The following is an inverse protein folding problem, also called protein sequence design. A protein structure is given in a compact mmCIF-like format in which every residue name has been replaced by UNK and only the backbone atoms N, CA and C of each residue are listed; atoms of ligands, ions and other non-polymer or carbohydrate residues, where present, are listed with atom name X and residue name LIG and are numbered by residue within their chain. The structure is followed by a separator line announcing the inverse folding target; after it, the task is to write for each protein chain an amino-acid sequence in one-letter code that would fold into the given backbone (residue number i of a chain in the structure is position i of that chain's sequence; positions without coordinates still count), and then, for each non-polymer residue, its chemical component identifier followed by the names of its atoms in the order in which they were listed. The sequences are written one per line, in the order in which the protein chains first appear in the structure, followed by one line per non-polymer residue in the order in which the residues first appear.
data_IF_642157841620
#
_entry.id   IF_642157841620
#
_cell.length_a   1.000
_cell.length_b   1.000
_cell.length_c   1.000
_cell.angle_alpha   90.00
_cell.angle_beta   90.00
_cell.angle_gamma   90.00
#
_symmetry.space_group_name_H-M   'P 1'
#
loop_
_entity.id
_entity.type
_entity.pdbx_description
1 polymer ?
#
# COMPACT_ATOMS: atom_id res chain seq x y z
N UNK A 1 6.25 6.43 -12.98
CA UNK A 1 5.53 6.10 -12.42
C UNK A 1 5.03 7.17 -10.60
N UNK A 2 3.94 7.07 -10.25
CA UNK A 2 4.09 7.95 -8.84
C UNK A 2 3.84 7.33 -7.70
N UNK A 3 4.93 7.53 -6.90
CA UNK A 3 5.04 6.80 -5.68
C UNK A 3 4.18 7.71 -4.47
N UNK A 4 3.44 7.78 -3.54
CA UNK A 4 2.91 8.35 -2.39
C UNK A 4 2.86 7.80 -1.22
N UNK A 5 2.81 8.35 -0.37
CA UNK A 5 2.78 8.15 1.24
C UNK A 5 2.77 8.93 2.08
N UNK A 6 2.19 8.87 3.07
CA UNK A 6 1.45 10.37 4.23
C UNK A 6 3.02 10.28 4.80
N UNK A 7 3.58 9.72 5.21
CA UNK A 7 4.76 9.92 5.80
C UNK A 7 5.90 10.69 5.03
N UNK A 8 6.25 11.86 5.84
CA UNK A 8 7.62 12.66 5.03
C UNK A 8 8.59 12.21 5.28
N UNK A 9 8.63 11.52 6.62
CA UNK A 9 10.42 10.85 6.32
C UNK A 9 10.43 9.87 5.26
N UNK A 10 9.21 8.63 5.39
CA UNK A 10 9.24 7.59 4.14
C UNK A 10 9.67 8.72 2.40
N UNK A 11 8.88 9.52 2.10
CA UNK A 11 8.98 10.46 0.90
C UNK A 11 10.30 10.53 0.80
N UNK A 12 10.72 11.04 1.90
CA UNK A 12 12.53 12.19 2.13
C UNK A 12 13.40 11.05 1.86
N UNK A 13 13.03 10.12 2.42
CA UNK A 13 13.99 8.37 2.09
C UNK A 13 14.24 7.96 0.83
N UNK A 14 12.71 7.80 0.23
CA UNK A 14 12.72 7.31 -1.00
C UNK A 14 12.92 8.34 -2.49
N UNK A 15 13.35 9.73 -2.00
CA UNK A 15 13.83 10.95 -2.90
C UNK A 15 15.45 10.76 -2.59
N UNK A 16 15.86 10.40 -1.67
CA UNK A 16 17.08 10.34 -1.67
C UNK A 16 17.57 9.16 -2.09
N UNK A 17 17.11 7.76 -1.89
CA UNK A 17 16.99 6.77 -2.79
C UNK A 17 17.25 7.26 -4.30
N UNK A 18 16.12 7.47 -5.14
CA UNK A 18 15.96 8.11 -6.50
C UNK A 18 17.48 9.01 -6.67
N UNK A 19 17.78 9.93 -6.01
CA UNK A 19 18.60 10.67 -6.44
C UNK A 19 20.18 10.02 -6.35
N UNK A 20 20.58 9.61 -4.85
CA UNK A 20 21.86 9.21 -5.05
C UNK A 20 22.02 7.34 -5.07
N UNK A 21 20.92 6.52 -5.57
CA UNK A 21 20.98 5.34 -5.69
C UNK A 21 20.92 4.58 -4.17
N UNK A 22 21.72 5.17 -3.09
CA UNK A 22 21.82 4.58 -2.04
C UNK A 22 21.65 4.94 -0.77
N UNK A 23 21.26 4.86 0.17
CA UNK A 23 20.83 5.14 1.68
C UNK A 23 21.43 4.38 2.83
N UNK A 24 22.41 5.19 3.44
CA UNK A 24 22.59 4.67 4.90
C UNK A 24 21.38 4.61 6.08
N UNK A 25 21.34 3.95 6.75
CA UNK A 25 20.28 3.67 8.22
C UNK A 25 20.90 2.67 9.01
N UNK A 26 20.60 3.00 10.15
CA UNK A 26 20.73 2.31 11.19
C UNK A 26 19.28 1.67 11.58
N UNK A 27 20.28 0.31 11.52
CA UNK A 27 19.15 -0.84 11.93
C UNK A 27 19.33 -1.62 13.38
N UNK A 28 18.10 -2.03 14.11
CA UNK A 28 18.02 -2.54 15.41
C UNK A 28 18.72 -4.04 15.69
N UNK A 29 20.07 -3.97 16.32
CA UNK A 29 20.38 -4.92 16.22
C UNK A 29 20.04 -6.29 17.55
N UNK A 30 20.10 -5.55 18.99
CA UNK A 30 19.47 -6.18 19.82
C UNK A 30 19.76 -5.16 20.83
N UNK A 31 18.33 -5.33 21.90
CA UNK A 31 18.02 -4.05 23.31
C UNK A 31 18.47 -2.44 22.19
N UNK A 32 19.23 -2.11 22.51
CA UNK A 32 19.47 -0.63 22.54
C UNK A 32 21.03 -0.93 21.23
N UNK A 33 21.35 -1.78 20.78
CA UNK A 33 22.49 -2.18 20.14
C UNK A 33 21.78 -2.16 18.72
N UNK A 34 22.64 -1.08 17.53
CA UNK A 34 22.53 -0.52 16.46
C UNK A 34 23.81 -1.21 15.40
N UNK A 35 23.49 -1.43 14.12
CA UNK A 35 24.48 -1.80 13.07
C UNK A 35 24.31 -0.85 12.00
N UNK A 36 24.95 -0.09 11.46
CA UNK A 36 25.06 0.80 10.07
C UNK A 36 24.63 -0.49 9.04
N UNK A 37 23.73 -0.26 8.05
CA UNK A 37 23.36 -0.45 7.02
C UNK A 37 23.55 0.26 6.08
N UNK A 38 23.56 -0.07 4.39
CA UNK A 38 23.27 0.30 3.33
C UNK A 38 22.21 -0.27 2.59
N UNK A 39 20.94 0.69 2.13
CA UNK A 39 20.01 0.23 1.25
C UNK A 39 20.62 0.74 -0.17
N UNK A 40 20.65 0.33 -1.23
CA UNK A 40 21.27 0.42 -2.30
C UNK A 40 19.84 -0.34 -3.28
N UNK A 41 19.97 1.15 -4.51
CA UNK A 41 19.14 0.75 -5.73
C UNK A 41 19.87 0.01 -6.76
N UNK A 42 19.35 -1.14 -7.50
CA UNK A 42 19.95 -1.94 -8.51
C UNK A 42 20.75 -1.01 -9.37
N UNK A 43 21.64 -1.02 -10.13
CA UNK A 43 22.45 0.38 -10.78
C UNK A 43 21.40 -0.13 -12.12
N UNK A 44 21.04 -0.77 -12.83
CA UNK A 44 20.39 -1.22 -14.01
C UNK A 44 19.13 -0.74 -14.05
N UNK A 45 18.60 0.20 -12.76
CA UNK A 45 17.26 0.76 -12.65
C UNK A 45 17.23 2.11 -13.22
N UNK A 46 16.52 2.50 -14.01
CA UNK A 46 15.64 3.85 -13.88
C UNK A 46 15.17 4.54 -13.34
N UNK A 47 16.29 5.49 -12.46
CA UNK A 47 15.52 6.05 -11.43
C UNK A 47 14.67 7.41 -11.35
N UNK A 48 15.11 8.32 -12.86
CA UNK A 48 14.44 9.06 -13.77
C UNK A 48 12.89 8.98 -13.59
N UNK A 49 12.39 7.36 -13.63
CA UNK A 49 10.80 7.28 -13.91
C UNK A 49 9.91 7.32 -13.10
N UNK A 50 10.39 7.66 -11.52
CA UNK A 50 9.34 7.95 -10.43
C UNK A 50 9.69 9.20 -10.18
N UNK A 51 8.10 9.36 -9.42
CA UNK A 51 8.27 10.65 -8.46
C UNK A 51 7.81 10.51 -7.34
N UNK A 52 8.38 10.76 -5.88
CA UNK A 52 7.76 10.36 -4.83
C UNK A 52 7.48 11.96 -4.12
N UNK A 53 6.43 11.46 -3.78
CA UNK A 53 5.54 13.01 -3.15
C UNK A 53 4.30 12.37 -1.69
N UNK A 54 4.70 13.28 -0.75
CA UNK A 54 3.51 12.75 0.21
C UNK A 54 1.91 13.50 0.02
N UNK A 55 1.67 13.02 0.07
CA UNK A 55 -0.04 12.63 -0.02
C UNK A 55 -0.88 11.88 0.75
N UNK A 56 -2.07 12.41 1.57
CA UNK A 56 -3.30 11.10 1.97
C UNK A 56 -3.40 10.50 1.07
N UNK A 57 -3.89 8.94 1.21
CA UNK A 57 -4.64 8.21 0.40
C UNK A 57 -5.95 8.01 0.32
N UNK A 58 -6.40 9.00 1.71
CA UNK A 58 -8.16 9.20 1.48
C UNK A 58 -8.28 10.46 0.83
N UNK A 59 -7.40 11.07 0.50
CA UNK A 59 -7.47 12.87 -0.21
C UNK A 59 -6.97 12.79 -1.69
N UNK A 60 -6.70 11.68 -2.28
CA UNK A 60 -6.02 12.12 -3.80
C UNK A 60 -6.75 12.68 -4.18
N UNK A 61 -5.79 13.93 -5.47
CA UNK A 61 -6.34 14.61 -5.89
C UNK A 61 -6.37 14.33 -7.55
N UNK A 62 -7.56 13.94 -7.89
CA UNK A 62 -8.22 13.55 -9.29
C UNK A 62 -7.15 14.38 -10.22
N UNK A 63 -7.20 15.41 -10.18
CA UNK A 63 -7.09 17.00 -11.63
C UNK A 63 -5.83 16.77 -11.45
N UNK A 64 -5.07 16.37 -10.37
CA UNK A 64 -3.72 16.59 -10.29
C UNK A 64 -2.37 15.04 -10.78
N UNK A 65 -3.33 13.85 -9.84
CA UNK A 65 -2.95 12.70 -10.47
C UNK A 65 -3.24 12.14 -11.96
N UNK A 66 -4.34 12.46 -12.31
CA UNK A 66 -5.15 11.83 -13.67
C UNK A 66 -5.05 10.22 -13.41
N UNK A 67 -5.28 9.66 -14.48
CA UNK A 67 -5.53 8.37 -14.72
C UNK A 67 -4.30 7.28 -14.90
N UNK A 68 -3.81 5.97 -14.13
CA UNK A 68 -3.45 5.40 -14.37
C UNK A 68 -3.43 3.86 -15.05
N UNK A 69 -2.67 2.98 -15.58
CA UNK A 69 -2.98 1.97 -16.12
C UNK A 69 -3.24 0.45 -15.16
N UNK A 70 -2.12 0.83 -13.71
CA UNK A 70 -1.99 0.32 -12.78
C UNK A 70 -1.89 1.34 -11.21
N UNK A 71 -2.80 0.97 -10.52
CA UNK A 71 -2.55 1.75 -9.45
C UNK A 71 -1.99 0.16 -8.28
N UNK A 72 -1.42 0.37 -7.08
CA UNK A 72 -0.75 -0.34 -6.49
C UNK A 72 -0.94 0.00 -4.97
N UNK A 73 -1.91 -0.54 -4.24
CA UNK A 73 -1.57 -0.46 -2.66
C UNK A 73 -1.62 -1.68 -1.91
N UNK A 74 0.14 -1.52 -1.29
CA UNK A 74 0.33 -2.66 -0.33
C UNK A 74 0.19 -2.57 0.97
N UNK A 75 -0.32 -3.13 1.91
CA UNK A 75 -0.33 -3.34 3.20
C UNK A 75 -0.45 -1.74 3.99
N UNK A 76 -1.56 -1.25 2.67
CA UNK A 76 -2.09 0.41 2.93
C UNK A 76 -3.63 0.39 3.83
N UNK A 77 -4.64 -0.46 3.33
CA UNK A 77 -5.80 -0.65 3.78
C UNK A 77 -6.12 -0.36 5.14
N UNK A 78 -6.23 -1.33 5.86
CA UNK A 78 -5.84 -1.48 7.40
C UNK A 78 -5.13 -0.39 8.26
N UNK A 79 -4.60 0.46 7.74
CA UNK A 79 -3.97 1.21 8.02
C UNK A 79 -4.01 2.92 7.22
N UNK A 80 -5.66 3.06 6.87
CA UNK A 80 -6.34 4.21 6.75
C UNK A 80 -7.20 4.40 7.47
N UNK A 81 -7.30 5.58 7.76
CA UNK A 81 -8.40 5.92 8.76
C UNK A 81 -9.88 5.79 8.19
N UNK A 82 -9.75 5.96 6.81
CA UNK A 82 -11.36 5.63 6.55
C UNK A 82 -11.24 4.72 5.04
N UNK A 83 -10.70 3.57 5.16
CA UNK A 83 -10.80 2.52 3.96
C UNK A 83 -12.06 2.28 3.10
N UNK A 84 -13.10 2.56 3.41
CA UNK A 84 -13.98 2.98 2.58
C UNK A 84 -14.08 3.93 1.53
N UNK A 85 -13.39 5.03 1.64
CA UNK A 85 -13.06 6.34 0.92
C UNK A 85 -12.11 6.01 0.06
N UNK A 86 -11.08 5.39 0.18
CA UNK A 86 -9.96 4.97 -0.31
C UNK A 86 -10.34 4.24 -1.69
N UNK A 87 -11.05 2.95 -1.09
CA UNK A 87 -11.76 2.21 -1.85
C UNK A 87 -12.89 2.79 -2.73
N UNK A 88 -14.01 3.45 -2.54
CA UNK A 88 -14.98 4.75 -3.22
C UNK A 88 -13.69 5.70 -4.91
N UNK A 89 -12.62 6.03 -4.10
CA UNK A 89 -12.04 6.80 -5.24
C UNK A 89 -11.07 6.33 -5.87
N UNK A 90 -10.40 4.91 -5.94
CA UNK A 90 -9.49 4.90 -6.60
C UNK A 90 -9.59 3.89 -7.89
N UNK A 91 -11.08 3.63 -7.78
CA UNK A 91 -11.12 3.31 -9.26
C UNK A 91 -11.71 4.36 -10.49
N UNK A 92 -11.24 5.50 -9.60
CA UNK A 92 -11.57 6.49 -10.56
C UNK A 92 -10.13 7.10 -11.25
N UNK A 93 -9.14 6.64 -10.63
CA UNK A 93 -7.89 6.73 -10.83
C UNK A 93 -6.84 5.64 -11.85
N UNK A 94 -8.40 5.02 -12.00
CA UNK A 94 -8.08 3.51 -13.22
C UNK A 94 -8.58 3.76 -14.81
N UNK A 95 -7.39 3.80 -15.92
CA UNK A 95 -7.99 4.15 -17.13
C UNK A 95 -9.03 3.21 -17.19
N UNK A 96 -9.54 2.82 -18.34
CA UNK A 96 -10.51 1.92 -19.01
C UNK A 96 -9.76 0.52 -19.44
N UNK A 97 -9.88 -0.78 -18.55
CA UNK A 97 -9.25 -2.17 -18.37
C UNK A 97 -7.75 -1.70 -17.93
N UNK A 98 -7.59 -0.43 -16.93
CA UNK A 98 -6.58 -0.22 -16.00
C UNK A 98 -6.75 -1.70 -14.45
N UNK A 99 -5.54 -1.62 -14.33
CA UNK A 99 -5.57 -2.73 -12.79
C UNK A 99 -5.61 -2.01 -11.63
N UNK A 100 -6.35 -2.72 -10.54
CA UNK A 100 -5.94 -2.16 -9.11
C UNK A 100 -5.25 -3.46 -8.56
N UNK A 101 -4.16 -3.71 -8.29
CA UNK A 101 -3.57 -4.48 -7.42
C UNK A 101 -3.53 -4.24 -5.70
N UNK A 102 -4.31 -4.84 -4.90
CA UNK A 102 -4.61 -4.71 -3.73
C UNK A 102 -4.01 -6.06 -2.44
N UNK A 103 -2.87 -5.49 -2.15
CA UNK A 103 -2.51 -6.37 -1.08
C UNK A 103 -3.05 -5.97 0.52
N UNK A 104 -3.40 -6.82 1.43
CA UNK A 104 -3.98 -6.57 2.57
C UNK A 104 -3.93 -7.79 3.44
N UNK A 105 -3.14 -7.87 4.43
CA UNK A 105 -3.04 -8.76 5.89
C UNK A 105 -4.27 -8.70 6.54
N UNK A 106 -5.70 -7.77 6.07
CA UNK A 106 -7.08 -7.16 7.05
C UNK A 106 -6.51 -6.94 8.50
N UNK A 107 -5.13 -6.83 9.02
CA UNK A 107 -4.79 -6.73 10.60
C UNK A 107 -5.40 -5.04 10.62
N UNK A 108 -6.84 -5.02 11.51
CA UNK A 108 -7.12 -3.94 11.62
C UNK A 108 -6.70 -3.66 13.22
N UNK A 109 -6.36 -2.31 13.50
CA UNK A 109 -5.76 -1.72 14.65
C UNK A 109 -6.82 -0.30 14.65
N UNK A 110 -6.89 -0.24 16.57
CA UNK A 110 -8.11 1.19 16.64
C UNK A 110 -7.16 2.24 16.18
N UNK A 111 -5.75 1.80 16.72
CA UNK A 111 -4.90 3.27 16.51
C UNK A 111 -4.39 4.04 15.23
N UNK A 112 -5.05 3.06 14.16
CA UNK A 112 -4.97 3.60 12.34
C UNK A 112 -6.48 3.59 11.62
N UNK A 113 -7.36 2.53 12.01
CA UNK A 113 -8.81 2.77 11.64
C UNK A 113 -9.89 2.35 13.15
N UNK A 114 -10.81 3.33 13.27
CA UNK A 114 -11.68 3.28 14.14
C UNK A 114 -12.62 1.90 14.00
N UNK A 115 -12.77 1.28 14.84
CA UNK A 115 -13.16 -0.47 15.00
C UNK A 115 -14.58 0.21 13.54
N UNK A 116 -15.54 0.73 14.02
CA UNK A 116 -17.06 1.16 13.24
C UNK A 116 -16.63 1.59 11.75
N UNK A 117 -15.33 2.14 11.43
CA UNK A 117 -15.12 1.89 10.34
C UNK A 117 -14.08 0.65 9.16
N UNK A 118 -13.82 -0.62 10.49
CA UNK A 118 -13.19 -2.03 9.49
C UNK A 118 -14.62 -2.23 8.50
N UNK A 119 -13.60 -2.78 7.71
CA UNK A 119 -14.32 -3.35 6.17
C UNK A 119 -14.46 -4.92 6.74
N UNK A 120 -15.47 -5.17 7.30
CA UNK A 120 -15.57 -6.80 7.83
C UNK A 120 -14.63 -7.03 8.90
N UNK A 121 -14.64 -8.16 9.11
CA UNK A 121 -14.20 -9.22 10.33
C UNK A 121 -14.84 -8.38 11.87
N UNK A 122 -15.77 -7.99 12.16
CA UNK A 122 -16.38 -7.60 13.33
C UNK A 122 -17.78 -8.44 13.40
N UNK A 123 -18.37 -9.27 12.36
CA UNK A 123 -19.86 -9.51 12.57
C UNK A 123 -19.24 -11.29 11.28
N UNK A 124 -20.40 -11.52 10.76
CA UNK A 124 -20.69 -12.36 9.98
C UNK A 124 -19.18 -12.11 8.62
N UNK A 125 -19.20 -10.42 8.31
CA UNK A 125 -18.70 -10.53 6.98
C UNK A 125 -17.38 -10.40 6.92
N UNK A 126 -16.30 -11.38 6.15
CA UNK A 126 -15.14 -11.05 6.34
C UNK A 126 -14.52 -9.74 5.74
N UNK A 127 -13.61 -9.37 5.70
CA UNK A 127 -13.12 -7.65 5.24
C UNK A 127 -12.37 -8.34 3.61
N UNK A 128 -11.88 -9.67 3.26
CA UNK A 128 -12.00 -9.93 1.68
C UNK A 128 -13.91 -9.62 1.01
N UNK A 129 -14.87 -10.25 1.94
CA UNK A 129 -15.81 -10.16 1.21
C UNK A 129 -16.62 -8.44 1.05
N UNK A 130 -15.90 -7.64 2.09
CA UNK A 130 -16.60 -6.46 2.44
C UNK A 130 -15.95 -5.85 1.41
N UNK A 131 -14.48 -5.90 0.85
CA UNK A 131 -14.10 -5.15 -0.27
C UNK A 131 -14.25 -5.24 -1.66
N UNK A 132 -14.33 -7.07 -1.74
CA UNK A 132 -14.96 -7.25 -3.57
C UNK A 132 -16.85 -6.89 -3.47
N UNK A 133 -17.87 -6.61 -2.54
CA UNK A 133 -18.76 -6.12 -2.23
C UNK A 133 -18.39 -4.41 -3.17
N UNK A 134 -17.75 -3.93 -2.10
CA UNK A 134 -17.38 -2.30 -2.36
C UNK A 134 -16.68 -1.99 -4.13
N UNK A 135 -15.88 -2.53 -4.35
CA UNK A 135 -15.42 -2.63 -5.57
C UNK A 135 -16.46 -3.06 -6.23
N UNK A 136 -17.07 -4.01 -6.35
CA UNK A 136 -18.15 -4.67 -7.56
C UNK A 136 -19.50 -4.29 -7.27
N UNK A 137 -20.07 -3.06 -6.46
CA UNK A 137 -21.11 -2.27 -6.74
C UNK A 137 -20.70 -1.03 -6.67
N UNK A 138 -19.65 -0.92 -7.27
CA UNK A 138 -18.80 0.81 -7.69
C UNK A 138 -19.72 1.34 -8.99
N UNK A 139 -19.61 2.57 -8.85
CA UNK A 139 -20.71 2.94 -10.09
C UNK A 139 -19.42 2.75 -11.48
N UNK A 140 -18.12 2.70 -10.76
CA UNK A 140 -17.23 2.20 -12.05
C UNK A 140 -16.73 0.91 -11.39
N UNK A 141 -17.48 -0.14 -11.92
CA UNK A 141 -17.33 -1.33 -11.15
C UNK A 141 -15.77 -2.05 -11.56
N UNK A 142 -15.15 -2.95 -10.74
CA UNK A 142 -14.08 -3.46 -10.98
C UNK A 142 -14.50 -4.86 -10.67
N UNK A 143 -13.69 -5.53 -11.44
CA UNK A 143 -13.72 -6.97 -11.87
C UNK A 143 -12.51 -7.92 -10.87
N UNK A 144 -13.19 -8.39 -10.12
CA UNK A 144 -11.82 -9.84 -9.83
C UNK A 144 -11.32 -10.59 -10.51
N UNK A 145 -9.93 -10.39 -11.00
CA UNK A 145 -9.42 -11.20 -11.88
C UNK A 145 -8.34 -12.27 -11.67
N UNK A 146 -7.98 -12.08 -10.16
CA UNK A 146 -7.46 -13.24 -9.16
C UNK A 146 -7.16 -12.55 -8.07
N UNK A 147 -6.93 -13.79 -7.05
CA UNK A 147 -6.51 -13.58 -5.20
C UNK A 147 -5.94 -14.66 -5.19
N UNK A 148 -4.93 -14.86 -4.09
CA UNK A 148 -3.22 -15.45 -3.55
C UNK A 148 -2.87 -14.94 -2.24
N UNK A 149 -2.62 -16.07 -1.76
CA UNK A 149 -2.23 -15.28 -0.41
C UNK A 149 -0.89 -15.10 -0.28
N UNK A 150 -0.05 -14.36 -0.07
CA UNK A 150 1.15 -13.83 -0.18
C UNK A 150 1.99 -14.11 1.30
N UNK A 151 2.62 -14.77 1.62
CA UNK A 151 3.45 -14.50 2.85
C UNK A 151 4.88 -13.31 2.76
N UNK A 152 4.69 -13.28 3.97
CA UNK A 152 6.06 -11.92 3.84
C UNK A 152 6.11 -11.94 5.18
N UNK A 153 7.80 -11.64 5.65
CA UNK A 153 8.77 -11.82 6.37
C UNK A 153 9.10 -9.90 7.37
N UNK A 154 8.75 -9.89 8.16
CA UNK A 154 8.95 -8.26 8.50
C UNK A 154 10.27 -8.60 9.75
N UNK A 155 11.75 -7.86 9.32
CA UNK A 155 12.53 -8.59 9.99
C UNK A 155 12.57 -6.90 11.16
N UNK A 156 12.39 -7.01 12.22
CA UNK A 156 12.16 -6.29 13.77
C UNK A 156 13.86 -5.94 14.47
N UNK A 157 14.43 -6.82 14.45
CA UNK A 157 15.85 -6.91 14.65
C UNK A 157 16.43 -8.16 14.66
N UNK A 158 17.80 -8.00 15.07
CA UNK A 158 18.36 -9.20 14.02
C UNK A 158 18.02 -10.94 14.39
N UNK A 159 16.67 -10.93 15.68
CA UNK A 159 16.84 -12.28 16.39
C UNK A 159 14.87 -12.35 16.03
N UNK A 160 14.60 -11.64 15.87
CA UNK A 160 12.69 -11.07 15.66
C UNK A 160 12.26 -10.64 14.27
N UNK A 161 11.18 -11.69 14.00
CA UNK A 161 10.58 -11.52 12.56
C UNK A 161 9.27 -11.65 13.17
N UNK A 162 8.36 -10.97 12.20
CA UNK A 162 6.73 -10.78 12.43
C UNK A 162 7.15 -11.82 11.04
N UNK A 163 5.91 -12.84 10.69
CA UNK A 163 5.56 -13.50 9.88
C UNK A 163 4.00 -13.31 9.66
N UNK A 164 3.57 -13.09 9.01
CA UNK A 164 2.71 -12.60 7.86
C UNK A 164 2.25 -13.41 6.90
N UNK A 165 0.70 -13.02 6.50
CA UNK A 165 0.17 -13.72 5.09
C UNK A 165 -0.98 -12.45 5.12
N UNK A 166 -0.54 -11.88 3.68
CA UNK A 166 -1.55 -10.42 2.76
C UNK A 166 -2.26 -11.54 1.68
N UNK A 167 -3.58 -11.38 1.84
CA UNK A 167 -4.69 -11.38 0.53
C UNK A 167 -3.88 -10.78 -0.59
N UNK A 168 -3.56 -11.09 -1.24
CA UNK A 168 -3.32 -10.23 -2.86
C UNK A 168 -4.69 -10.73 -3.75
N UNK A 169 -5.12 -9.03 -4.08
CA UNK A 169 -6.19 -9.28 -5.35
C UNK A 169 -6.15 -8.19 -6.19
N UNK A 170 -6.22 -9.03 -7.40
CA UNK A 170 -5.96 -8.57 -8.69
C UNK A 170 -7.55 -7.73 -9.50
N UNK A 171 -7.53 -6.43 -9.75
CA UNK A 171 -9.15 -6.24 -9.76
C UNK A 171 -8.64 -5.07 -11.42
N UNK A 172 -9.70 -5.47 -12.44
CA UNK A 172 -9.80 -4.90 -13.50
C UNK A 172 -11.06 -3.77 -13.63
N UNK A 173 -10.94 -2.74 -14.15
CA UNK A 173 -11.42 -1.71 -15.18
C UNK A 173 -12.50 -2.13 -15.90
N UNK A 174 -13.52 -1.99 -16.19
CA UNK A 174 -14.27 -2.02 -17.42
C UNK A 174 -14.16 -1.94 -17.98
#
# INVERSE_FOLDING_TARGET
MVGIDFSHSFVAAANELKVKGSLPYEALRQGCSITSQLAQVPGDVDRSRVIFQQGDACALDRNLLGRFDLVVACNLLCRLPEPSRFLLDIPHFLRERGVLLLVSPYSWLEEYTERSRWLGGIESEDSSSAVQRILQSHEVPLTLRSRQDLPFLIREHERKFQFGVSEATVWQRS
#
